data_IF_616484242314
#
_entry.id   IF_616484242314
#
_cell.length_a   1.000
_cell.length_b   1.000
_cell.length_c   1.000
_cell.angle_alpha   90.00
_cell.angle_beta   90.00
_cell.angle_gamma   90.00
#
_symmetry.space_group_name_H-M   'P 1'
#
loop_
_entity.id
_entity.type
_entity.pdbx_description
1 polymer ?
#
# COMPACT_ATOMS: atom_id res chain seq x y z
N UNK A 1 -7.13 -8.54 -25.33
CA UNK A 1 -6.62 -7.86 -24.96
C UNK A 1 -7.03 -7.86 -23.44
N UNK A 2 -6.73 -8.67 -22.11
CA UNK A 2 -7.34 -8.94 -21.24
C UNK A 2 -6.88 -7.30 -20.16
N UNK A 3 -8.32 -6.38 -19.81
CA UNK A 3 -7.83 -5.49 -19.07
C UNK A 3 -7.90 -6.09 -17.63
N UNK A 4 -7.32 -7.11 -17.11
CA UNK A 4 -6.91 -7.43 -15.80
C UNK A 4 -5.59 -7.27 -15.42
N UNK A 5 -6.12 -5.96 -14.22
CA UNK A 5 -5.44 -5.86 -13.61
C UNK A 5 -4.47 -6.31 -11.92
N UNK A 6 -4.06 -6.60 -11.53
CA UNK A 6 -3.74 -7.46 -10.26
C UNK A 6 -3.44 -6.16 -9.55
N UNK A 7 -3.95 -6.20 -8.02
CA UNK A 7 -4.02 -5.45 -6.84
C UNK A 7 -3.56 -6.02 -6.08
N UNK A 8 -1.69 -5.65 -5.40
CA UNK A 8 -1.32 -7.07 -4.55
C UNK A 8 -0.56 -6.23 -3.08
N UNK A 9 -0.89 -6.75 -1.96
CA UNK A 9 -0.26 -6.34 -1.12
C UNK A 9 0.37 -6.68 0.18
N UNK A 10 1.36 -6.37 0.53
CA UNK A 10 1.81 -6.59 2.01
C UNK A 10 0.99 -6.39 3.27
N UNK A 11 0.86 -7.05 4.57
CA UNK A 11 -0.02 -6.34 5.43
C UNK A 11 0.37 -7.28 6.65
N UNK A 12 0.52 -7.00 7.91
CA UNK A 12 0.28 -7.47 9.30
C UNK A 12 -0.68 -7.26 10.26
N UNK A 13 -1.44 -5.97 9.59
CA UNK A 13 -2.43 -5.81 10.78
C UNK A 13 -3.59 -5.80 10.19
N UNK A 14 -3.48 -6.20 8.79
CA UNK A 14 -4.48 -5.94 7.51
C UNK A 14 -5.21 -4.57 7.03
N UNK A 15 -4.50 -3.63 7.72
CA UNK A 15 -4.94 -1.90 7.17
C UNK A 15 -4.55 -1.78 5.59
N UNK A 16 -3.37 -2.36 5.28
CA UNK A 16 -2.69 -2.24 3.72
C UNK A 16 -3.89 -3.28 3.10
N UNK A 17 -4.34 -4.54 3.34
CA UNK A 17 -5.27 -5.10 2.78
C UNK A 17 -6.49 -4.49 2.75
N UNK A 18 -7.11 -3.79 3.32
CA UNK A 18 -8.34 -3.00 3.25
C UNK A 18 -8.42 -1.83 2.45
N UNK A 19 -6.95 -1.45 2.26
CA UNK A 19 -6.72 -0.16 1.39
C UNK A 19 -6.62 -0.95 -0.27
N UNK A 20 -5.66 -2.01 -0.28
CA UNK A 20 -5.60 -2.79 -1.60
C UNK A 20 -7.30 -2.99 -2.04
N UNK A 21 -8.04 -3.81 -1.05
CA UNK A 21 -9.53 -3.98 -1.38
C UNK A 21 -10.30 -2.58 -1.90
N UNK A 22 -10.35 -1.86 -1.21
CA UNK A 22 -11.01 -0.49 -2.00
C UNK A 22 -10.40 0.28 -3.02
N UNK A 23 -9.02 0.09 -3.21
CA UNK A 23 -8.64 0.30 -4.50
C UNK A 23 -9.01 -0.68 -5.90
N UNK A 24 -9.12 -1.93 -5.47
CA UNK A 24 -9.59 -3.12 -6.18
C UNK A 24 -11.02 -2.78 -6.71
N UNK A 25 -11.69 -3.00 -5.46
CA UNK A 25 -13.23 -2.66 -5.67
C UNK A 25 -13.67 -1.27 -6.62
N UNK A 26 -13.26 -0.39 -6.27
CA UNK A 26 -12.23 1.04 -7.18
C UNK A 26 -12.19 1.21 -8.37
N UNK A 27 -11.61 0.10 -9.02
CA UNK A 27 -10.78 -0.17 -10.47
C UNK A 27 -11.98 -1.30 -10.98
N UNK A 28 -12.55 -1.98 -10.29
CA UNK A 28 -13.80 -2.67 -10.66
C UNK A 28 -15.02 -1.90 -10.83
N UNK A 29 -15.42 -1.26 -10.21
CA UNK A 29 -16.49 0.02 -10.81
C UNK A 29 -16.21 0.70 -11.68
N UNK A 30 -15.13 0.98 -12.10
CA UNK A 30 -15.06 1.94 -13.00
C UNK A 30 -14.83 0.39 -14.84
N UNK A 31 -14.71 -0.19 -14.30
CA UNK A 31 -15.12 -1.64 -15.32
C UNK A 31 -13.78 -2.38 -15.26
N UNK A 32 -12.45 -2.18 -14.66
CA UNK A 32 -11.39 -3.32 -14.81
C UNK A 32 -11.93 -4.68 -14.14
N UNK A 33 -11.21 -5.37 -14.82
CA UNK A 33 -10.97 -7.16 -14.56
C UNK A 33 -9.88 -6.97 -13.67
N UNK A 34 -10.55 -6.77 -12.29
CA UNK A 34 -9.49 -6.91 -10.92
C UNK A 34 -9.20 -8.06 -10.12
N UNK A 35 -8.00 -8.83 -9.99
CA UNK A 35 -8.16 -9.44 -8.29
C UNK A 35 -7.05 -9.05 -7.51
N UNK A 36 -7.92 -9.21 -6.11
CA UNK A 36 -7.18 -8.60 -5.32
C UNK A 36 -6.19 -9.62 -4.01
N UNK A 37 -4.88 -10.11 -3.82
CA UNK A 37 -4.34 -10.96 -3.75
C UNK A 37 -3.41 -10.54 -2.78
N UNK A 38 -2.86 -11.49 -1.74
CA UNK A 38 -1.86 -11.01 -1.00
C UNK A 38 -0.52 -11.32 -2.01
N UNK A 39 0.31 -10.94 -1.66
CA UNK A 39 2.28 -10.71 -2.35
C UNK A 39 2.15 -12.49 -2.25
N UNK A 40 1.80 -13.25 -1.53
CA UNK A 40 2.07 -14.75 -0.94
C UNK A 40 1.19 -15.72 -1.94
N UNK A 41 0.09 -14.80 -2.01
CA UNK A 41 -0.82 -15.84 -3.37
C UNK A 41 -0.77 -15.73 -4.21
N UNK A 42 0.32 -14.79 -4.83
CA UNK A 42 0.63 -14.54 -6.52
C UNK A 42 1.24 -15.44 -6.92
N UNK A 43 0.93 -15.81 -7.79
CA UNK A 43 1.55 -16.98 -8.56
C UNK A 43 2.23 -17.01 -9.83
N UNK A 44 1.47 -15.68 -10.26
CA UNK A 44 2.06 -15.65 -11.55
C UNK A 44 1.29 -14.13 -11.86
N UNK A 45 2.64 -12.84 -12.22
CA UNK A 45 2.35 -11.75 -12.71
C UNK A 45 1.97 -11.51 -13.57
N UNK A 46 2.64 -12.34 -14.41
CA UNK A 46 2.54 -12.18 -16.65
C UNK A 46 1.44 -12.12 -17.03
N UNK A 47 0.20 -13.13 -16.56
CA UNK A 47 -1.22 -12.60 -17.21
C UNK A 47 -1.72 -11.34 -16.57
N UNK A 48 -1.29 -10.41 -15.89
CA UNK A 48 -1.81 -9.15 -15.84
C UNK A 48 -1.13 -8.09 -17.10
N UNK A 49 -2.50 -7.44 -17.52
CA UNK A 49 -1.83 -6.28 -18.23
C UNK A 49 -1.08 -5.17 -17.26
N UNK A 50 -1.51 -5.13 -16.10
CA UNK A 50 -0.96 -3.84 -15.02
C UNK A 50 -0.95 -4.38 -14.12
N UNK A 51 0.08 -3.91 -12.63
CA UNK A 51 0.15 -4.16 -11.39
C UNK A 51 0.10 -2.69 -10.63
N UNK A 52 -0.42 -3.55 -9.32
CA UNK A 52 -0.71 -2.03 -8.32
C UNK A 52 -0.51 -2.90 -6.99
N UNK A 53 1.19 -2.69 -6.85
CA UNK A 53 1.64 -3.44 -5.58
C UNK A 53 1.34 -2.44 -4.04
N UNK A 54 1.00 -2.99 -3.25
CA UNK A 54 1.35 -1.57 -1.73
C UNK A 54 1.85 -2.59 -0.08
N UNK A 55 2.49 -1.77 0.14
CA UNK A 55 3.11 -2.69 1.18
C UNK A 55 2.55 -1.48 2.59
N UNK A 56 2.79 -2.45 3.91
CA UNK A 56 2.57 -1.62 5.41
C UNK A 56 4.13 -1.00 5.18
N UNK A 57 4.81 -0.09 6.02
CA UNK A 57 5.54 0.86 6.63
C UNK A 57 6.15 0.52 7.51
N UNK A 58 6.99 -0.43 7.84
CA UNK A 58 8.02 -0.90 9.01
C UNK A 58 9.66 -0.31 9.25
N UNK A 59 9.82 0.40 9.83
CA UNK A 59 11.02 1.35 10.29
C UNK A 59 11.60 2.31 8.80
N UNK A 60 10.26 2.71 8.27
CA UNK A 60 10.49 3.50 7.42
C UNK A 60 10.98 2.96 6.12
N UNK A 61 10.64 1.50 5.95
CA UNK A 61 10.82 0.60 4.49
C UNK A 61 9.61 -0.05 4.18
N UNK A 62 9.48 -0.15 2.91
CA UNK A 62 8.65 -1.72 2.73
C UNK A 62 8.53 -2.75 3.58
N UNK A 63 8.01 -3.46 3.64
CA UNK A 63 8.08 -5.25 4.23
C UNK A 63 8.55 -5.78 3.52
N UNK A 64 9.66 -6.31 4.05
CA UNK A 64 10.59 -7.33 3.40
C UNK A 64 10.29 -8.17 2.40
N UNK A 65 8.79 -8.93 2.98
CA UNK A 65 7.92 -9.77 1.70
C UNK A 65 8.23 -9.07 0.97
N UNK A 66 7.47 -7.71 0.60
CA UNK A 66 6.74 -6.63 -0.12
C UNK A 66 8.38 -6.14 -1.11
N UNK A 67 9.00 -5.85 -0.81
CA UNK A 67 10.66 -5.77 -1.55
C UNK A 67 11.13 -7.15 -2.33
N UNK A 68 10.78 -8.23 -1.28
CA UNK A 68 11.07 -9.47 -2.38
C UNK A 68 10.44 -9.62 -3.55
N UNK A 69 8.93 -9.40 -3.24
CA UNK A 69 7.98 -9.47 -4.09
C UNK A 69 8.45 -8.47 -5.79
N UNK A 70 8.63 -7.80 -5.50
CA UNK A 70 9.18 -6.20 -6.70
C UNK A 70 10.22 -7.02 -7.45
N UNK A 71 11.59 -7.17 -6.06
CA UNK A 71 12.73 -7.74 -6.95
C UNK A 71 12.36 -9.09 -7.99
N UNK A 72 11.77 -10.40 -7.51
CA UNK A 72 11.50 -11.20 -7.82
C UNK A 72 10.74 -10.62 -9.00
N UNK A 73 9.69 -9.70 -9.16
CA UNK A 73 8.89 -9.38 -10.13
C UNK A 73 9.47 -8.77 -11.19
N UNK A 74 10.57 -7.86 -10.69
CA UNK A 74 10.88 -7.05 -11.22
C UNK A 74 11.14 -6.92 -13.04
N UNK A 75 11.31 -7.52 -13.55
CA UNK A 75 11.23 -8.19 -15.37
C UNK A 75 10.37 -7.47 -15.92
N UNK A 76 9.15 -8.34 -15.60
CA UNK A 76 7.53 -8.19 -15.33
C UNK A 76 7.43 -7.02 -15.29
N UNK A 77 7.41 -6.26 -13.82
CA UNK A 77 6.84 -4.81 -13.52
C UNK A 77 7.21 -3.93 -14.21
N UNK A 78 8.31 -3.94 -14.91
CA UNK A 78 9.18 -2.96 -15.86
C UNK A 78 8.69 -3.02 -17.44
N UNK A 79 7.96 -4.09 -17.95
CA UNK A 79 7.38 -3.89 -19.08
C UNK A 79 5.57 -3.69 -19.07
N UNK A 80 5.21 -3.05 -17.61
CA UNK A 80 4.00 -3.16 -17.98
C UNK A 80 3.27 -1.84 -16.57
N UNK A 81 2.46 -1.15 -16.85
CA UNK A 81 1.95 -0.40 -15.78
C UNK A 81 2.12 -0.95 -14.81
N UNK A 82 2.98 0.25 -14.04
CA UNK A 82 2.89 -0.12 -12.58
C UNK A 82 2.87 0.48 -11.30
N UNK A 83 1.84 0.58 -10.53
CA UNK A 83 1.60 1.72 -9.78
C UNK A 83 1.85 1.37 -8.09
N UNK A 84 2.37 1.89 -7.13
CA UNK A 84 2.81 1.67 -5.92
C UNK A 84 2.36 2.41 -5.06
N UNK A 85 1.54 1.69 -3.67
CA UNK A 85 1.08 2.33 -2.44
C UNK A 85 2.07 2.38 -1.29
N UNK A 86 1.97 3.16 -0.38
CA UNK A 86 2.23 2.91 1.05
C UNK A 86 1.10 2.69 1.85
N UNK A 87 1.25 1.69 2.91
CA UNK A 87 0.40 2.85 4.19
C UNK A 87 1.24 2.62 5.57
N UNK A 88 1.16 3.49 6.19
CA UNK A 88 1.61 4.22 7.30
C UNK A 88 1.28 4.82 8.27
N UNK A 89 1.10 4.58 9.62
CA UNK A 89 0.69 5.21 10.95
C UNK A 89 1.21 7.09 10.72
N UNK A 90 2.63 7.17 10.33
CA UNK A 90 3.50 8.44 10.39
C UNK A 90 2.54 9.15 9.64
N UNK A 91 1.67 8.98 8.49
CA UNK A 91 0.62 9.96 7.61
C UNK A 91 -0.13 10.95 9.11
N UNK A 92 -0.44 9.95 9.87
CA UNK A 92 -1.29 10.75 11.08
C UNK A 92 -0.59 11.61 12.03
N UNK A 93 0.56 12.24 12.03
CA UNK A 93 1.48 12.63 13.18
C UNK A 93 1.20 14.17 12.60
N UNK A 94 0.91 15.15 13.84
CA UNK A 94 0.04 16.41 13.67
C UNK A 94 1.11 17.34 13.13
N UNK A 95 2.11 17.13 12.36
CA UNK A 95 2.94 18.19 12.22
C UNK A 95 2.98 18.47 10.52
N UNK A 96 2.64 17.66 9.57
CA UNK A 96 2.23 17.68 7.94
C UNK A 96 3.45 17.70 7.57
N UNK A 97 5.18 17.80 7.71
CA UNK A 97 6.47 17.99 7.32
C UNK A 97 6.66 16.04 7.06
N UNK A 98 6.05 14.93 7.62
CA UNK A 98 6.01 13.77 7.30
C UNK A 98 5.62 13.13 5.74
N UNK A 99 4.94 13.90 5.30
CA UNK A 99 4.58 13.47 3.76
C UNK A 99 5.83 12.98 2.64
N UNK A 100 6.40 13.87 3.15
CA UNK A 100 8.04 14.27 2.17
C UNK A 100 8.72 13.05 2.55
N UNK A 101 8.92 13.13 3.74
CA UNK A 101 10.19 11.97 4.66
C UNK A 101 9.33 10.48 3.92
N UNK A 102 8.09 10.03 3.89
CA UNK A 102 7.16 9.19 3.91
C UNK A 102 7.74 8.59 2.43
N UNK A 103 7.47 9.54 1.12
CA UNK A 103 7.54 9.39 0.41
C UNK A 103 9.08 9.15 -0.40
N UNK A 104 9.88 8.93 0.42
CA UNK A 104 11.15 9.00 0.35
C UNK A 104 11.15 7.11 0.72
N UNK A 105 10.90 6.40 1.26
CA UNK A 105 10.25 4.97 1.44
C UNK A 105 10.14 3.92 0.50
N UNK A 106 9.39 4.82 -0.50
CA UNK A 106 9.16 4.44 -1.91
C UNK A 106 10.52 4.47 -3.01
N UNK A 107 11.44 4.69 -2.55
CA UNK A 107 12.85 5.16 -3.10
C UNK A 107 13.71 3.82 -3.52
N UNK A 108 13.27 2.44 -2.64
CA UNK A 108 13.92 0.96 -2.83
C UNK A 108 12.95 0.54 -4.08
N UNK A 109 11.96 1.17 -4.03
CA UNK A 109 11.32 -0.08 -4.88
C UNK A 109 10.90 1.70 -6.40
N UNK A 110 11.52 2.41 -6.26
CA UNK A 110 11.35 3.12 -7.36
C UNK A 110 12.57 2.77 -8.19
N UNK A 111 13.65 2.40 -7.39
CA UNK A 111 15.06 2.26 -7.87
C UNK A 111 14.98 0.91 -8.74
N UNK A 112 14.15 -0.05 -8.35
CA UNK A 112 13.93 -1.18 -9.10
C UNK A 112 12.96 -1.02 -10.37
N UNK A 113 11.89 -0.60 -9.59
CA UNK A 113 10.93 -0.29 -10.67
C UNK A 113 10.23 1.25 -10.80
N UNK A 114 10.01 2.39 -11.83
CA UNK A 114 9.71 3.28 -11.78
C UNK A 114 8.17 2.79 -11.63
N UNK A 115 7.20 3.36 -10.76
CA UNK A 115 5.94 3.37 -11.04
C UNK A 115 5.00 4.71 -11.99
N UNK A 116 3.84 4.45 -12.54
CA UNK A 116 3.62 5.51 -12.85
C UNK A 116 2.29 6.57 -11.91
N UNK A 117 2.47 6.13 -10.60
CA UNK A 117 1.15 6.62 -10.09
C UNK A 117 1.82 6.10 -8.57
N UNK A 118 1.84 7.03 -7.32
CA UNK A 118 2.45 6.85 -5.96
C UNK A 118 1.05 7.02 -5.12
N UNK A 119 0.74 6.17 -4.28
CA UNK A 119 -0.34 6.74 -3.27
C UNK A 119 0.14 6.40 -2.02
N UNK A 120 -0.21 7.57 -1.15
CA UNK A 120 0.75 7.22 -0.11
C UNK A 120 -0.54 7.24 1.20
N UNK A 121 -0.88 6.73 1.98
CA UNK A 121 -2.36 6.97 2.68
C UNK A 121 -1.86 6.22 3.97
N UNK A 122 -2.38 6.71 5.24
CA UNK A 122 -2.65 6.62 6.56
C UNK A 122 -3.12 5.08 6.95
N UNK A 123 -2.63 4.60 8.00
CA UNK A 123 -3.30 3.38 8.27
C UNK A 123 -4.46 3.38 9.54
N UNK A 124 -4.64 1.61 9.98
CA UNK A 124 -4.88 1.70 11.26
C UNK A 124 -4.01 1.79 12.45
N UNK A 125 -4.18 2.11 13.83
CA UNK A 125 -3.80 2.27 15.03
C UNK A 125 -4.61 1.39 15.88
N UNK A 126 -5.08 0.26 15.91
CA UNK A 126 -5.55 -0.81 17.02
C UNK A 126 -4.38 -1.41 18.08
N UNK A 127 -4.31 -0.97 18.90
CA UNK A 127 -3.35 -1.14 20.09
C UNK A 127 -3.45 -2.68 20.52
N UNK A 128 -5.10 -3.23 20.25
CA UNK A 128 -5.36 -4.41 20.97
C UNK A 128 -4.60 -5.56 20.35
N UNK A 129 -4.74 -5.07 18.83
CA UNK A 129 -4.53 -6.41 17.66
C UNK A 129 -2.64 -6.34 17.57
N UNK A 130 -2.11 -5.16 18.48
CA UNK A 130 -0.54 -5.46 18.40
C UNK A 130 0.03 -6.71 19.40
N UNK A 131 0.64 -7.73 18.33
CA UNK A 131 1.08 -9.08 19.06
C UNK A 131 1.88 -9.14 20.39
N UNK A 132 3.16 -7.78 20.54
CA UNK A 132 4.07 -8.27 21.63
C UNK A 132 3.57 -6.69 22.49
N UNK A 133 3.25 -7.39 23.65
CA UNK A 133 2.85 -6.48 24.87
C UNK A 133 3.58 -5.45 25.36
N UNK A 134 4.85 -5.48 25.17
CA UNK A 134 5.90 -4.33 25.63
C UNK A 134 5.66 -3.43 24.15
N UNK A 135 5.18 -3.57 22.66
CA UNK A 135 5.16 -2.81 22.08
C UNK A 135 3.65 -2.14 22.21
N UNK A 136 2.52 -2.88 22.34
CA UNK A 136 1.59 -2.24 23.29
C UNK A 136 1.34 -1.71 24.04
N UNK A 137 2.73 -1.71 25.22
CA UNK A 137 2.92 -0.57 26.46
C UNK A 137 3.51 0.66 25.06
N UNK A 138 4.80 0.72 24.53
CA UNK A 138 4.91 1.78 24.21
C UNK A 138 3.74 2.19 23.16
N UNK A 139 3.43 1.68 22.53
CA UNK A 139 1.91 2.49 21.90
C UNK A 139 0.79 3.15 22.43
N UNK A 140 0.97 2.46 23.58
CA UNK A 140 -0.68 3.12 24.70
C UNK A 140 0.06 4.10 25.15
N UNK A 141 1.54 3.96 25.85
CA UNK A 141 1.86 5.33 26.77
C UNK A 141 1.88 6.56 25.70
N UNK A 142 2.25 6.39 23.88
CA UNK A 142 2.30 7.05 23.01
C UNK A 142 1.44 8.13 22.47
N UNK A 143 -0.02 7.11 22.27
CA UNK A 143 -1.55 7.91 22.43
C UNK A 143 -1.42 8.77 23.90
N UNK A 144 -1.60 8.23 25.34
CA UNK A 144 -1.42 9.02 26.30
C UNK A 144 -0.72 10.57 26.18
N UNK A 145 0.15 10.42 25.64
CA UNK A 145 1.26 11.63 25.51
C UNK A 145 0.47 12.42 23.75
N UNK A 146 -0.38 12.24 23.35
CA UNK A 146 -0.53 12.85 22.15
C UNK A 146 0.07 13.00 20.86
N UNK A 147 0.93 11.63 21.10
CA UNK A 147 1.86 11.35 19.97
C UNK A 147 1.12 10.67 18.68
N UNK A 148 -0.17 9.64 19.41
CA UNK A 148 -0.75 9.23 18.34
C UNK A 148 -2.42 8.89 18.91
N UNK A 149 -2.69 8.86 17.86
CA UNK A 149 -4.36 8.67 18.18
C UNK A 149 -4.72 7.10 17.43
N UNK A 150 -5.39 6.40 18.45
CA UNK A 150 -5.97 5.65 18.29
C UNK A 150 -7.64 5.41 17.42
N UNK A 151 -7.36 4.14 16.25
CA UNK A 151 -8.48 4.56 15.59
C UNK A 151 -8.16 4.43 14.00
N UNK A 152 -8.91 4.12 13.25
CA UNK A 152 -9.05 4.15 11.91
C UNK A 152 -8.59 5.65 10.96
N UNK A 153 -7.48 5.85 10.71
CA UNK A 153 -7.49 7.19 9.95
C UNK A 153 -7.11 7.08 8.16
N UNK A 154 -7.32 5.85 7.76
CA UNK A 154 -7.64 5.53 5.93
C UNK A 154 -8.40 6.91 5.65
N UNK A 155 -8.33 7.97 5.01
CA UNK A 155 -8.97 8.81 4.23
C UNK A 155 -9.39 7.65 2.75
N UNK A 156 -10.68 7.44 2.60
CA UNK A 156 -11.43 6.21 1.86
C UNK A 156 -11.72 7.59 0.77
N UNK A 157 -11.94 8.51 0.52
CA UNK A 157 -12.11 9.24 -0.36
C UNK A 157 -10.98 9.53 -1.02
N UNK A 158 -9.64 9.69 -0.57
CA UNK A 158 -8.34 10.16 -1.06
C UNK A 158 -8.36 8.53 -1.50
N UNK A 159 -8.00 7.19 -0.84
CA UNK A 159 -7.79 6.40 -1.85
C UNK A 159 -8.94 6.28 -2.89
N UNK A 160 -10.34 6.49 -3.09
CA UNK A 160 -10.99 5.75 -4.23
C UNK A 160 -10.07 7.00 -5.13
N UNK A 161 -10.01 8.40 -5.04
CA UNK A 161 -10.10 9.26 -5.86
C UNK A 161 -8.56 8.59 -6.72
N UNK A 162 -7.42 8.34 -5.83
CA UNK A 162 -6.54 8.24 -6.48
C UNK A 162 -6.40 6.60 -7.30
N UNK A 163 -7.36 5.85 -7.05
CA UNK A 163 -7.50 4.54 -7.54
C UNK A 163 -8.29 4.71 -8.86
N UNK A 164 -9.17 5.54 -8.69
CA UNK A 164 -9.71 5.99 -10.09
C UNK A 164 -9.23 6.75 -11.01
N UNK A 165 -7.98 7.75 -10.63
CA UNK A 165 -7.26 8.11 -11.58
C UNK A 165 -6.20 7.11 -11.92
N UNK A 166 -6.32 5.85 -11.68
CA UNK A 166 -4.70 4.67 -12.16
C UNK A 166 -5.69 4.42 -13.66
N UNK A 167 -6.66 3.89 -13.31
CA UNK A 167 -7.57 3.34 -15.10
C UNK A 167 -7.03 3.60 -15.93
N UNK A 168 -6.62 5.22 -16.50
CA UNK A 168 -6.31 5.35 -17.70
C UNK A 168 -4.81 5.09 -17.97
N UNK A 169 -3.94 5.46 -16.40
CA UNK A 169 -2.74 4.77 -16.50
C UNK A 169 -2.08 3.31 -16.36
N UNK A 170 -3.53 2.57 -16.19
CA UNK A 170 -3.04 0.89 -16.23
C UNK A 170 -3.53 0.55 -17.35
N UNK A 171 -4.74 0.84 -18.05
CA UNK A 171 -5.82 0.14 -19.14
C UNK A 171 -5.13 1.20 -20.52
N UNK A 172 -4.84 2.68 -20.33
CA UNK A 172 -4.59 3.63 -21.52
C UNK A 172 -3.86 2.81 -23.03
#
# INVERSE_FOLDING_TARGET
MSNKILVTYASRLGSTAGVAEAIGKTLAEIGAQVDVLSMQEVKDVAQYQAVVAGSAINGGIWLPEAMQFVQTHRAELSQKPFAAFLVCMTMTMSNGKYRERVAEWLDPVRALVKPVSEGLFAGVLNISQIPSFADRLKFRLSVVLGVWKEGDHRDWNAIRAWASSLRPLLLG
#
